data_IF_232267112576
#
_entry.id   IF_232267112576
#
_cell.length_a   1.000
_cell.length_b   1.000
_cell.length_c   1.000
_cell.angle_alpha   90.00
_cell.angle_beta   90.00
_cell.angle_gamma   90.00
#
_symmetry.space_group_name_H-M   'P 1'
#
loop_
_entity.id
_entity.type
_entity.pdbx_description
1 polymer ?
#
# COMPACT_ATOMS: atom_id res chain seq x y z
N UNK A 1 2.78 11.53 14.74
CA UNK A 1 3.86 11.13 13.36
C UNK A 1 4.21 12.21 12.64
N UNK A 2 5.78 12.42 12.93
CA UNK A 2 6.42 13.47 11.85
C UNK A 2 6.27 12.67 10.45
N UNK A 3 5.59 13.94 9.68
CA UNK A 3 5.23 14.24 8.49
C UNK A 3 6.86 14.04 7.56
N UNK A 4 7.49 12.97 7.15
CA UNK A 4 8.36 12.63 6.42
C UNK A 4 7.88 13.17 4.73
N UNK A 5 8.94 14.18 3.99
CA UNK A 5 8.69 14.42 2.98
C UNK A 5 9.85 13.01 2.29
N UNK A 6 8.53 12.75 0.48
CA UNK A 6 9.21 11.97 0.09
C UNK A 6 10.64 12.76 -0.61
N UNK A 7 11.63 11.51 -0.47
CA UNK A 7 12.93 11.79 -1.56
C UNK A 7 13.00 10.59 -2.57
N UNK A 8 12.35 10.76 -3.67
CA UNK A 8 12.28 9.38 -4.23
C UNK A 8 13.91 9.04 -5.00
N UNK A 9 14.79 9.92 -4.60
CA UNK A 9 16.25 9.41 -4.78
C UNK A 9 17.12 8.48 -3.61
N UNK A 10 16.16 8.50 -2.32
CA UNK A 10 16.77 8.05 -1.53
C UNK A 10 15.82 7.17 -0.85
N UNK A 11 13.82 7.43 -0.84
CA UNK A 11 13.12 6.46 -0.77
C UNK A 11 13.00 6.82 0.81
N UNK A 12 12.10 6.11 1.84
CA UNK A 12 11.94 5.94 2.94
C UNK A 12 12.78 4.72 3.50
N UNK A 13 13.66 4.87 4.32
CA UNK A 13 14.25 3.99 4.88
C UNK A 13 13.34 2.91 5.49
N UNK A 14 13.09 1.17 5.58
CA UNK A 14 12.36 0.59 6.40
C UNK A 14 12.86 1.06 7.98
N UNK A 15 11.34 1.51 8.52
CA UNK A 15 11.12 1.40 10.23
C UNK A 15 12.03 0.08 10.87
N UNK A 16 12.39 0.23 11.90
CA UNK A 16 12.92 -0.87 12.85
C UNK A 16 11.89 -1.70 13.32
N UNK A 17 10.45 -0.95 13.46
CA UNK A 17 9.03 -2.19 13.22
C UNK A 17 9.16 -2.84 12.26
N UNK A 18 9.15 -2.10 10.94
CA UNK A 18 9.04 -2.62 9.88
C UNK A 18 10.05 -3.69 9.50
N UNK A 19 11.48 -3.95 9.81
CA UNK A 19 12.26 -5.00 10.02
C UNK A 19 12.31 -6.04 10.45
N UNK A 20 11.71 -5.47 12.17
CA UNK A 20 11.70 -6.97 12.95
C UNK A 20 10.11 -7.80 12.61
N UNK A 21 9.31 -6.89 11.95
CA UNK A 21 7.99 -7.77 11.10
C UNK A 21 8.41 -8.25 10.42
N UNK A 22 9.13 -7.74 8.76
CA UNK A 22 9.66 -9.38 8.00
C UNK A 22 10.83 -9.56 8.13
N UNK A 23 11.61 -9.36 9.51
CA UNK A 23 12.68 -9.87 9.95
C UNK A 23 13.34 -11.00 8.61
N UNK A 24 12.78 -12.20 8.70
CA UNK A 24 12.44 -13.32 7.80
C UNK A 24 12.39 -13.62 6.61
N UNK A 25 11.62 -12.56 6.06
CA UNK A 25 10.79 -12.80 5.14
C UNK A 25 10.12 -11.98 3.97
N UNK A 26 9.43 -12.00 3.00
CA UNK A 26 8.70 -11.24 2.21
C UNK A 26 6.89 -10.75 2.71
N UNK A 27 6.56 -9.64 2.35
CA UNK A 27 5.36 -8.96 2.65
C UNK A 27 4.95 -7.66 1.99
N UNK A 28 4.08 -7.26 2.63
CA UNK A 28 3.72 -5.98 2.26
C UNK A 28 3.24 -5.13 3.57
N UNK A 29 3.91 -3.47 3.45
CA UNK A 29 3.28 -2.64 4.34
C UNK A 29 2.44 -1.65 3.83
N UNK A 30 1.95 -0.85 4.68
CA UNK A 30 1.27 0.44 4.16
C UNK A 30 2.26 1.99 4.80
N UNK A 31 1.59 2.93 4.11
CA UNK A 31 2.29 4.38 4.27
C UNK A 31 1.23 5.30 3.82
N UNK A 32 1.66 6.61 3.86
CA UNK A 32 1.20 7.94 3.33
C UNK A 32 2.74 8.73 2.60
N UNK A 33 2.64 8.48 1.70
CA UNK A 33 4.26 9.25 1.23
C UNK A 33 3.13 10.99 0.88
N UNK A 34 4.18 12.16 1.11
CA UNK A 34 3.75 13.26 0.61
C UNK A 34 5.10 13.71 -0.39
N UNK A 35 4.47 14.10 -1.31
CA UNK A 35 5.26 14.10 -2.52
C UNK A 35 5.05 16.00 -2.71
N UNK A 36 6.35 16.36 -3.01
CA UNK A 36 6.89 17.73 -3.33
C UNK A 36 5.92 17.79 -4.62
N UNK A 37 5.35 18.81 -4.95
CA UNK A 37 4.57 19.46 -6.67
C UNK A 37 5.46 19.87 -7.59
N UNK A 38 6.47 20.77 -6.58
CA UNK A 38 7.32 21.15 -7.76
C UNK A 38 8.60 20.19 -8.17
N UNK A 39 8.72 18.62 -7.95
CA UNK A 39 9.37 17.55 -8.20
C UNK A 39 8.73 16.26 -8.95
N UNK A 40 6.89 16.70 -9.16
CA UNK A 40 6.41 15.86 -9.87
C UNK A 40 6.47 15.87 -10.96
N UNK A 41 6.44 14.69 -12.36
CA UNK A 41 6.21 15.31 -13.51
C UNK A 41 4.59 15.53 -13.74
N UNK A 42 4.20 16.36 -14.63
CA UNK A 42 3.24 16.72 -15.28
C UNK A 42 2.17 16.30 -15.40
N UNK A 43 2.32 14.69 -16.01
CA UNK A 43 1.34 13.92 -16.49
C UNK A 43 1.02 13.28 -14.89
N UNK A 44 1.63 13.76 -13.56
CA UNK A 44 0.66 13.23 -12.74
C UNK A 44 -0.14 14.66 -12.10
N UNK A 45 0.50 15.87 -12.12
CA UNK A 45 -0.28 16.71 -11.85
C UNK A 45 -1.40 16.93 -12.24
N UNK A 46 -1.84 16.68 -13.07
CA UNK A 46 -3.36 16.89 -13.27
C UNK A 46 -4.28 16.13 -12.53
N UNK A 47 -5.12 17.14 -11.89
CA UNK A 47 -6.29 16.54 -11.01
C UNK A 47 -5.68 15.64 -9.69
N UNK A 48 -5.01 15.68 -9.27
CA UNK A 48 -4.21 15.22 -8.26
C UNK A 48 -3.98 16.55 -6.89
N UNK A 49 -5.13 16.62 -6.27
CA UNK A 49 -5.21 17.27 -4.39
C UNK A 49 -4.15 17.77 -4.48
N UNK A 50 -3.97 18.81 -3.97
CA UNK A 50 -2.38 19.23 -3.35
C UNK A 50 -2.81 19.67 -1.73
N UNK A 51 -1.87 20.05 -1.08
CA UNK A 51 -2.03 20.17 0.39
C UNK A 51 -1.08 20.83 0.66
N UNK A 52 -1.22 21.86 2.39
CA UNK A 52 0.14 22.38 2.38
C UNK A 52 0.83 21.34 3.97
N UNK A 53 2.19 21.49 3.44
CA UNK A 53 2.68 20.54 4.63
C UNK A 53 4.06 21.34 5.17
N UNK A 54 4.30 22.04 6.34
CA UNK A 54 5.26 22.29 6.43
C UNK A 54 5.97 23.42 5.25
N UNK A 55 5.10 24.30 4.59
CA UNK A 55 5.42 25.35 4.16
C UNK A 55 5.51 25.05 2.90
N UNK A 56 5.29 23.72 1.86
CA UNK A 56 5.42 23.43 1.07
C UNK A 56 4.22 22.52 1.03
N UNK A 57 3.87 22.90 -0.98
CA UNK A 57 2.93 22.62 -1.39
C UNK A 57 3.22 21.05 -1.88
N UNK A 58 2.56 20.23 -1.84
CA UNK A 58 2.50 18.90 -1.45
C UNK A 58 1.26 17.78 -2.19
N UNK A 59 1.72 16.55 -2.96
CA UNK A 59 0.42 15.52 -3.15
C UNK A 59 0.61 14.63 -2.15
N UNK A 60 -0.38 14.23 -1.86
CA UNK A 60 -0.52 12.79 -0.92
C UNK A 60 -0.65 12.00 -1.58
N UNK A 61 -0.05 10.45 -1.08
CA UNK A 61 -0.08 9.42 -2.08
C UNK A 61 -0.23 8.47 -1.37
N UNK A 62 -1.05 7.32 -1.22
CA UNK A 62 -1.41 5.96 -1.31
C UNK A 62 0.07 4.84 -1.30
N UNK A 63 0.48 4.51 -0.45
CA UNK A 63 1.65 3.66 -0.20
C UNK A 63 2.16 2.61 -0.09
N UNK A 64 2.25 1.63 -0.70
CA UNK A 64 2.54 0.29 -0.79
C UNK A 64 4.69 -0.01 -0.61
N UNK A 65 4.58 -0.28 0.85
CA UNK A 65 5.71 -1.11 1.00
C UNK A 65 5.90 -2.49 0.41
N UNK A 66 6.67 -2.80 -0.67
CA UNK A 66 6.47 -4.13 -0.41
C UNK A 66 8.13 -4.92 -0.86
N UNK A 67 8.19 -5.27 0.45
CA UNK A 67 9.41 -6.25 1.19
C UNK A 67 10.01 -7.69 0.85
N UNK A 68 11.08 -7.56 0.02
CA UNK A 68 11.45 -8.71 -0.14
C UNK A 68 12.97 -8.83 -0.27
N UNK A 69 13.38 -10.65 -0.34
CA UNK A 69 14.75 -11.10 0.14
C UNK A 69 15.58 -10.74 -0.96
N UNK A 70 15.43 -10.65 -1.99
CA UNK A 70 16.37 -11.07 -3.41
C UNK A 70 16.00 -9.91 -4.50
N UNK A 71 17.11 -8.99 -4.54
CA UNK A 71 17.24 -8.27 -6.04
C UNK A 71 16.27 -8.67 -7.24
N UNK A 72 16.37 -9.88 -7.28
CA UNK A 72 15.89 -10.12 -8.35
C UNK A 72 14.32 -10.31 -8.36
N UNK A 73 13.83 -10.80 -7.26
CA UNK A 73 12.38 -10.63 -6.43
C UNK A 73 11.76 -9.52 -7.12
N UNK A 74 12.17 -8.24 -6.15
CA UNK A 74 11.38 -6.88 -6.86
C UNK A 74 11.72 -6.18 -8.05
N UNK A 75 12.34 -6.95 -8.84
CA UNK A 75 12.49 -6.25 -10.25
C UNK A 75 11.36 -7.28 -11.19
N UNK A 76 10.39 -7.90 -10.69
CA UNK A 76 9.66 -8.54 -11.16
C UNK A 76 8.48 -7.15 -11.61
N UNK A 77 8.46 -5.98 -10.63
CA UNK A 77 7.31 -5.31 -10.50
C UNK A 77 7.65 -3.86 -11.79
N UNK A 78 9.04 -4.51 -12.34
CA UNK A 78 9.42 -3.68 -13.44
C UNK A 78 8.67 -3.99 -15.20
N UNK A 79 8.48 -5.49 -15.29
CA UNK A 79 8.33 -6.12 -15.91
C UNK A 79 6.52 -6.85 -16.32
N UNK A 80 6.46 -6.89 -15.05
CA UNK A 80 5.21 -7.28 -14.44
C UNK A 80 3.51 -6.37 -14.17
N UNK A 81 2.70 -7.00 -14.96
CA UNK A 81 1.55 -5.85 -14.01
C UNK A 81 0.97 -6.24 -13.33
N UNK A 82 0.14 -5.07 -12.11
CA UNK A 82 0.01 -5.56 -11.18
C UNK A 82 -1.41 -5.78 -10.33
N UNK A 83 -1.91 -6.73 -9.93
CA UNK A 83 -3.00 -6.65 -9.30
C UNK A 83 -3.59 -6.54 -7.72
N UNK A 84 -4.69 -6.00 -7.26
CA UNK A 84 -4.98 -5.73 -6.08
C UNK A 84 -5.81 -6.07 -5.65
N UNK A 85 -6.39 -6.67 -4.58
CA UNK A 85 -7.55 -7.01 -3.60
C UNK A 85 -7.58 -6.09 -2.72
N UNK A 86 -9.20 -5.44 -2.69
CA UNK A 86 -9.42 -4.85 -1.63
C UNK A 86 -11.04 -5.28 -0.92
N UNK A 87 -10.75 -5.32 0.30
CA UNK A 87 -12.61 -6.08 0.57
C UNK A 87 -12.79 -5.60 2.15
N UNK A 88 -14.05 -4.96 2.12
CA UNK A 88 -14.27 -4.85 3.81
C UNK A 88 -14.84 -6.16 3.95
N UNK A 89 -14.28 -6.84 5.39
CA UNK A 89 -15.08 -7.50 6.19
C UNK A 89 -15.57 -7.17 7.71
N UNK A 90 -17.03 -8.20 8.24
CA UNK A 90 -16.98 -7.76 9.24
C UNK A 90 -17.15 -8.81 10.41
N UNK A 91 -16.60 -8.97 11.59
CA UNK A 91 -17.07 -10.24 12.56
C UNK A 91 -17.03 -9.33 13.60
N UNK A 92 -18.57 -10.03 14.28
CA UNK A 92 -18.54 -9.42 15.04
C UNK A 92 -18.92 -8.32 15.77
N UNK A 93 -19.20 -7.63 14.68
CA UNK A 93 -18.78 -5.68 14.45
C UNK A 93 -17.71 -5.22 14.73
N UNK A 94 -16.58 -6.42 14.07
CA UNK A 94 -15.13 -5.68 13.80
C UNK A 94 -15.01 -5.75 12.72
N UNK A 95 -14.83 -4.38 12.12
CA UNK A 95 -14.44 -4.03 10.37
C UNK A 95 -13.17 -4.50 10.63
N UNK A 96 -12.70 -5.03 9.61
CA UNK A 96 -11.30 -5.04 8.52
C UNK A 96 -11.25 -5.46 7.26
N UNK A 97 -10.43 -4.47 7.37
CA UNK A 97 -9.96 -4.25 5.41
C UNK A 97 -9.01 -5.14 5.27
N UNK A 98 -9.29 -6.25 4.06
CA UNK A 98 -8.38 -6.82 3.43
C UNK A 98 -7.87 -6.42 2.26
N UNK A 99 -6.51 -6.20 2.07
CA UNK A 99 -5.55 -5.98 1.18
C UNK A 99 -4.53 -6.75 0.69
N UNK A 100 -4.95 -6.98 -0.95
CA UNK A 100 -3.86 -7.44 -1.31
C UNK A 100 -2.89 -6.99 -2.18
N UNK A 101 -2.08 -7.43 -2.74
CA UNK A 101 -1.18 -6.59 -3.80
C UNK A 101 -0.60 -8.46 -4.74
N UNK A 102 -0.76 -8.58 -5.85
CA UNK A 102 0.11 -9.78 -6.43
C UNK A 102 0.58 -9.35 -7.41
N UNK A 103 1.57 -9.82 -8.16
CA UNK A 103 2.69 -9.48 -9.80
C UNK A 103 2.45 -10.78 -9.95
N UNK A 104 2.09 -11.25 -11.31
CA UNK A 104 1.60 -11.80 -12.39
C UNK A 104 2.86 -12.09 -12.72
N UNK A 105 3.82 -12.86 -12.22
CA UNK A 105 4.84 -13.70 -12.93
C UNK A 105 4.58 -14.72 -13.69
N UNK A 106 4.38 -15.03 -14.88
CA UNK A 106 4.74 -16.21 -15.50
C UNK A 106 5.88 -17.54 -14.61
N UNK A 107 6.46 -17.24 -13.75
CA UNK A 107 6.99 -18.34 -12.83
C UNK A 107 6.06 -19.05 -11.65
N UNK A 108 6.50 -20.79 -11.41
CA UNK A 108 5.39 -21.05 -10.57
C UNK A 108 4.60 -20.68 -9.60
N UNK A 109 5.27 -19.23 -8.99
CA UNK A 109 4.82 -19.32 -7.32
C UNK A 109 5.18 -17.41 -7.42
N UNK A 110 3.57 -16.60 -8.30
CA UNK A 110 3.90 -15.14 -8.18
C UNK A 110 3.72 -14.25 -6.76
N UNK A 111 5.08 -12.94 -7.12
CA UNK A 111 4.28 -12.51 -5.78
C UNK A 111 3.10 -11.99 -5.23
N UNK A 112 2.83 -12.63 -3.68
CA UNK A 112 1.88 -11.89 -3.48
C UNK A 112 2.20 -11.85 -2.29
N UNK A 113 1.72 -10.14 -1.68
CA UNK A 113 1.74 -9.62 -0.37
C UNK A 113 0.29 -9.12 0.16
N UNK A 114 0.14 -9.90 1.48
CA UNK A 114 -1.23 -9.42 2.29
C UNK A 114 -1.31 -8.38 3.22
N UNK A 115 -2.12 -7.70 3.46
CA UNK A 115 -1.99 -6.99 5.18
C UNK A 115 -4.06 -6.71 5.02
N UNK A 116 -4.01 -6.92 6.74
CA UNK A 116 -4.87 -6.71 6.92
C UNK A 116 -5.22 -4.65 7.96
N UNK A 117 -5.84 -4.12 7.18
CA UNK A 117 -5.72 -2.47 7.92
C UNK A 117 -7.25 -2.62 9.11
N UNK A 118 -6.62 -1.95 10.14
CA UNK A 118 -7.78 -1.74 11.06
C UNK A 118 -8.37 -0.04 11.55
N UNK A 119 -9.59 0.10 10.48
CA UNK A 119 -10.13 1.51 10.56
C UNK A 119 -9.33 2.48 11.77
N UNK A 120 -9.68 1.79 13.01
CA UNK A 120 -9.24 2.92 14.35
C UNK A 120 -7.92 2.58 14.56
N UNK A 121 -6.85 2.56 13.57
CA UNK A 121 -5.23 2.66 13.80
C UNK A 121 -5.25 3.95 12.61
N UNK A 122 -4.58 5.28 13.17
CA UNK A 122 -4.73 6.32 12.66
C UNK A 122 -3.50 6.39 11.37
N UNK A 123 -2.57 5.29 11.06
CA UNK A 123 -1.83 5.36 9.63
C UNK A 123 -2.99 4.46 8.83
N UNK A 124 -3.73 3.57 9.27
CA UNK A 124 -4.61 2.66 8.45
C UNK A 124 -5.38 3.88 8.17
N UNK A 125 -6.34 4.57 8.33
CA UNK A 125 -7.38 5.54 8.42
C UNK A 125 -7.03 6.25 7.75
N UNK A 126 -5.62 7.21 7.87
CA UNK A 126 -5.04 7.92 7.10
C UNK A 126 -5.01 7.28 5.36
N UNK A 127 -4.18 6.42 5.64
CA UNK A 127 -3.95 5.58 4.26
C UNK A 127 -5.14 5.51 3.34
N UNK A 128 -6.42 5.24 4.09
CA UNK A 128 -7.81 5.06 3.29
C UNK A 128 -8.51 6.16 2.96
N UNK A 129 -8.08 7.06 3.38
CA UNK A 129 -8.49 8.51 3.30
C UNK A 129 -7.95 9.47 1.58
N UNK A 130 -6.15 9.23 1.77
CA UNK A 130 -5.70 9.45 0.84
C UNK A 130 -5.91 8.34 -0.62
N UNK A 131 -6.07 7.28 -0.28
CA UNK A 131 -6.56 6.14 -1.22
C UNK A 131 -7.48 6.99 -1.53
N UNK A 132 -9.05 7.08 -0.56
CA UNK A 132 -10.36 7.73 -1.71
C UNK A 132 -10.06 9.10 -2.86
N UNK A 133 -8.95 9.53 -2.29
CA UNK A 133 -8.51 11.08 -3.02
C UNK A 133 -7.34 10.81 -4.01
N UNK A 134 -6.36 10.00 -4.14
CA UNK A 134 -5.52 10.30 -4.65
C UNK A 134 -5.86 9.65 -6.02
N UNK A 135 -5.30 9.68 -7.82
CA UNK A 135 -5.17 9.24 -8.81
C UNK A 135 -4.18 7.94 -8.77
N UNK A 136 -3.73 7.97 -8.00
CA UNK A 136 -2.42 7.11 -8.76
C UNK A 136 -2.47 6.64 -6.80
N UNK A 137 -1.84 5.15 -6.82
CA UNK A 137 -0.66 4.74 -5.67
C UNK A 137 0.44 4.33 -5.98
N UNK A 138 1.09 4.43 -4.91
CA UNK A 138 2.70 4.32 -4.88
C UNK A 138 3.31 2.79 -4.26
N UNK A 139 4.24 2.13 -5.35
CA UNK A 139 4.89 1.53 -5.10
C UNK A 139 5.93 1.43 -4.26
N UNK A 140 6.12 1.19 -3.22
CA UNK A 140 7.91 0.98 -2.69
C UNK A 140 8.53 -0.10 -2.86
N UNK A 141 9.69 -0.36 -3.61
CA UNK A 141 10.18 -1.88 -3.54
C UNK A 141 11.32 -1.94 -2.74
N UNK A 142 11.56 -2.72 -1.58
CA UNK A 142 12.66 -2.91 -0.61
C UNK A 142 13.42 -4.47 -0.80
N UNK A 143 14.28 -4.25 -1.14
CA UNK A 143 15.64 -5.40 -1.03
C UNK A 143 16.24 -5.57 0.40
N UNK A 144 15.98 -6.89 0.75
CA UNK A 144 16.51 -6.83 2.28
C UNK A 144 16.26 -5.57 3.23
N UNK A 145 15.64 -5.31 2.87
CA UNK A 145 14.94 -3.45 3.93
C UNK A 145 16.15 -2.41 3.09
N UNK A 146 16.77 -2.41 2.43
CA UNK A 146 17.12 -0.94 1.40
C UNK A 146 15.96 -0.87 0.91
N UNK A 147 16.06 0.46 0.63
CA UNK A 147 14.80 1.08 -0.90
C UNK A 147 15.73 0.68 -1.27
N UNK A 148 14.84 0.29 -2.75
CA UNK A 148 14.99 -0.35 -4.06
C UNK A 148 14.86 0.82 -5.47
N UNK A 149 13.55 0.90 -5.08
CA UNK A 149 12.59 1.90 -6.24
C UNK A 149 11.02 1.66 -5.88
N UNK A 150 10.51 3.02 -6.52
CA UNK A 150 9.37 3.87 -6.69
C UNK A 150 8.56 3.36 -8.04
N UNK A 151 7.72 3.06 -8.03
CA UNK A 151 6.51 2.81 -9.05
C UNK A 151 4.91 3.40 -8.84
N UNK A 152 4.53 3.86 -9.55
CA UNK A 152 2.91 4.38 -9.55
C UNK A 152 2.46 3.46 -10.35
N UNK A 153 0.77 3.65 -10.18
CA UNK A 153 0.09 2.83 -10.84
C UNK A 153 -1.04 3.61 -10.66
N UNK A 154 -2.37 3.79 -11.80
CA UNK A 154 -3.46 3.76 -11.40
C UNK A 154 -3.93 3.23 -10.26
N UNK A 155 -5.32 4.66 -9.44
CA UNK A 155 -5.86 4.03 -8.11
C UNK A 155 -7.11 3.77 -8.95
N UNK A 156 -7.51 2.39 -8.78
CA UNK A 156 -8.69 2.20 -9.27
C UNK A 156 -9.91 1.70 -8.06
N UNK A 157 -9.51 1.98 -6.82
CA UNK A 157 -10.33 1.99 -5.38
C UNK A 157 -11.14 3.12 -4.50
N UNK A 158 -10.47 4.77 -5.35
CA UNK A 158 -11.20 5.22 -5.09
C UNK A 158 -12.76 5.64 -4.02
N UNK A 159 -13.64 4.99 -5.84
CA UNK A 159 -14.99 4.69 -5.34
C UNK A 159 -15.54 3.90 -4.68
N UNK A 160 -14.32 3.12 -4.07
CA UNK A 160 -14.71 1.52 -3.53
C UNK A 160 -14.17 2.21 -1.68
N UNK A 161 -13.09 2.94 -1.92
CA UNK A 161 -12.99 3.07 -0.41
C UNK A 161 -14.28 4.42 0.01
N UNK A 162 -14.56 5.02 -0.63
CA UNK A 162 -15.56 5.58 -0.18
C UNK A 162 -16.71 5.44 0.39
N UNK A 163 -16.73 4.19 -0.27
CA UNK A 163 -18.23 3.38 0.86
C UNK A 163 -17.83 2.68 1.78
N UNK A 164 -16.96 2.47 2.12
CA UNK A 164 -16.42 1.87 3.43
C UNK A 164 -16.85 2.76 4.59
N UNK A 165 -17.60 1.91 5.61
CA UNK A 165 -17.95 2.24 6.77
C UNK A 165 -16.33 2.43 7.72
N UNK A 166 -16.25 3.92 7.92
CA UNK A 166 -15.18 4.18 9.08
C UNK A 166 -15.85 4.33 10.69
N UNK A 167 -15.14 3.89 11.18
CA UNK A 167 -15.76 3.66 13.02
C UNK A 167 -15.31 4.63 13.33
N UNK A 168 -16.12 5.82 13.75
CA UNK A 168 -15.23 6.80 15.19
C UNK A 168 -14.55 6.05 16.57
N UNK A 169 -15.22 4.61 16.57
CA UNK A 169 -14.02 3.75 17.61
C UNK A 169 -13.15 3.33 17.42
N UNK A 170 -12.03 3.75 18.17
CA UNK A 170 -11.02 2.69 17.51
C UNK A 170 -11.00 1.41 18.30
N UNK A 171 -11.33 0.51 17.55
CA UNK A 171 -10.92 -1.13 17.32
C UNK A 171 -9.86 -1.45 19.14
N UNK A 172 -10.05 -2.14 19.64
CA UNK A 172 -8.76 -2.81 20.74
C UNK A 172 -7.94 -3.79 19.75
N UNK A 173 -6.68 -3.63 20.08
CA UNK A 173 -6.07 -4.28 19.38
C UNK A 173 -6.05 -5.75 19.40
N UNK A 174 -5.94 -6.11 20.60
CA UNK A 174 -6.97 -7.89 20.76
C UNK A 174 -7.79 -8.07 20.12
N UNK A 175 -8.98 -7.44 20.05
CA UNK A 175 -9.92 -7.54 19.59
C UNK A 175 -9.89 -7.86 17.83
N UNK A 176 -9.23 -6.81 17.55
CA UNK A 176 -9.30 -6.50 16.24
C UNK A 176 -7.87 -8.01 15.75
N UNK A 177 -7.24 -7.97 16.38
CA UNK A 177 -5.97 -9.25 15.71
C UNK A 177 -7.08 -10.64 16.01
N UNK A 178 -8.24 -10.99 17.29
CA UNK A 178 -8.67 -11.87 16.93
C UNK A 178 -9.80 -12.14 15.59
N UNK A 179 -10.17 -11.11 15.40
CA UNK A 179 -10.81 -11.12 13.95
C UNK A 179 -9.81 -11.28 12.47
N UNK A 180 -9.02 -11.04 13.17
CA UNK A 180 -7.90 -11.05 11.65
C UNK A 180 -7.94 -12.44 11.61
N UNK A 181 -7.52 -12.99 12.42
CA UNK A 181 -7.28 -14.38 12.88
C UNK A 181 -8.62 -15.12 12.47
N UNK A 182 -9.15 -15.07 12.55
CA UNK A 182 -10.90 -15.49 12.28
C UNK A 182 -10.64 -15.14 10.50
N UNK A 183 -10.41 -14.39 10.32
CA UNK A 183 -10.03 -14.32 8.52
C UNK A 183 -9.44 -14.90 8.29
N UNK A 184 -8.52 -15.04 8.98
CA UNK A 184 -7.14 -16.12 8.20
C UNK A 184 -7.45 -17.42 7.94
N UNK A 185 -7.84 -17.47 8.85
CA UNK A 185 -9.19 -18.94 9.45
C UNK A 185 -9.88 -19.55 8.11
N UNK A 186 -11.07 -18.76 7.38
CA UNK A 186 -12.20 -18.86 6.69
C UNK A 186 -11.48 -18.00 5.32
N UNK A 187 -10.91 -17.41 4.94
CA UNK A 187 -10.03 -17.14 3.37
C UNK A 187 -9.15 -17.85 3.32
N UNK A 188 -9.11 -19.01 2.54
CA UNK A 188 -8.28 -19.78 1.68
C UNK A 188 -7.08 -18.73 1.32
N UNK A 189 -6.26 -18.36 1.79
CA UNK A 189 -5.02 -17.86 1.27
C UNK A 189 -4.53 -18.31 -0.14
N UNK A 190 -4.99 -18.15 -0.96
CA UNK A 190 -4.75 -18.85 -2.49
C UNK A 190 -5.38 -17.61 -3.73
N UNK A 191 -3.77 -16.94 -4.06
CA UNK A 191 -4.05 -15.40 -4.84
C UNK A 191 -5.01 -16.05 -5.83
N UNK A 192 -5.39 -17.70 -6.70
CA UNK A 192 -6.52 -17.61 -7.86
C UNK A 192 -7.63 -17.07 -7.34
N UNK A 193 -7.64 -17.20 -6.09
CA UNK A 193 -9.68 -17.54 -5.48
C UNK A 193 -9.89 -16.22 -4.65
N UNK A 194 -9.13 -15.01 -5.54
CA UNK A 194 -10.12 -13.44 -5.32
C UNK A 194 -10.59 -12.87 -6.49
N UNK A 195 -11.53 -12.13 -6.11
CA UNK A 195 -11.96 -11.07 -6.89
C UNK A 195 -10.61 -10.28 -6.98
N UNK A 196 -10.28 -9.82 -8.16
CA UNK A 196 -9.36 -8.73 -8.37
C UNK A 196 -9.85 -7.98 -9.24
N UNK A 197 -9.06 -6.70 -9.35
CA UNK A 197 -8.95 -5.82 -10.53
C UNK A 197 -8.36 -5.95 -12.00
N UNK A 198 -8.76 -4.97 -12.40
CA UNK A 198 -7.96 -5.64 -13.89
C UNK A 198 -6.48 -5.04 -13.66
N UNK A 199 -5.27 -5.78 -14.45
CA UNK A 199 -3.73 -6.03 -13.86
C UNK A 199 -3.54 -4.45 -14.48
N UNK A 200 -3.10 -3.71 -13.92
CA UNK A 200 -2.29 -2.13 -13.60
C UNK A 200 -1.09 -2.37 -14.07
N UNK A 201 -0.87 -1.21 -15.42
CA UNK A 201 1.02 -1.35 -15.45
C UNK A 201 1.59 -0.25 -14.21
N UNK A 202 2.63 -0.25 -13.82
CA UNK A 202 3.34 0.31 -13.24
C UNK A 202 3.99 1.03 -14.24
N UNK A 203 4.08 2.42 -13.84
CA UNK A 203 5.30 3.34 -14.13
C UNK A 203 6.36 3.79 -13.22
N UNK A 204 7.35 3.48 -14.21
CA UNK A 204 8.85 3.94 -13.38
C UNK A 204 8.87 5.28 -13.49
N UNK A 205 8.74 6.32 -12.38
CA UNK A 205 9.14 7.39 -12.79
C UNK A 205 10.34 7.85 -11.91
N UNK A 206 11.46 8.21 -13.03
CA UNK A 206 12.71 9.08 -12.97
C UNK A 206 12.03 10.44 -12.09
N UNK A 207 12.18 10.57 -10.71
CA UNK A 207 12.24 12.15 -10.15
C UNK A 207 13.83 12.94 -10.58
N UNK A 208 13.68 14.06 -11.46
CA UNK A 208 14.79 14.92 -11.61
C UNK A 208 15.14 15.41 -10.68
#
# INVERSE_FOLDING_TARGET
MDIQMFDPKKGVPATENERTYFRNGYGVGIGVIYLPSKNMPEMFTQNWPTMEVRGETVHAAPEFRVFETKKSAVRIFQYNPVQFHLKEHVFNGIQLFHLLIACLDGNPEPFSGETTLNPGDPLAARFLEVMAESPYFVINTYAKFEYFQTFFADNPFKEAVRSFQYTDKPQPKDVFMWAKAELERTVPFKYREFDWEPPQKTLRVNFV
#
